data_IF_832039737184
#
_entry.id   IF_832039737184
#
_cell.length_a   1.000
_cell.length_b   1.000
_cell.length_c   1.000
_cell.angle_alpha   90.00
_cell.angle_beta   90.00
_cell.angle_gamma   90.00
#
_symmetry.space_group_name_H-M   'P 1'
#
loop_
_entity.id
_entity.type
_entity.pdbx_description
1 polymer ?
#
# COMPACT_ATOMS: atom_id res chain seq x y z
N UNK A 1 -31.63 9.17 -23.45
CA UNK A 1 -30.81 7.83 -23.41
C UNK A 1 -29.26 8.67 -24.11
N UNK A 2 -29.73 9.05 -25.44
CA UNK A 2 -28.58 9.34 -26.18
C UNK A 2 -27.15 10.16 -25.49
N UNK A 3 -27.50 11.55 -24.80
CA UNK A 3 -26.66 11.87 -24.14
C UNK A 3 -25.81 11.34 -22.84
N UNK A 4 -26.24 10.35 -22.56
CA UNK A 4 -25.78 9.44 -21.22
C UNK A 4 -25.11 8.58 -21.92
N UNK A 5 -24.85 7.96 -23.36
CA UNK A 5 -24.31 7.50 -24.33
C UNK A 5 -23.10 7.98 -24.40
N UNK A 6 -23.34 9.45 -24.80
CA UNK A 6 -21.99 10.50 -25.24
C UNK A 6 -21.28 10.89 -23.90
N UNK A 7 -21.81 11.06 -22.87
CA UNK A 7 -21.32 11.09 -21.84
C UNK A 7 -19.93 10.14 -21.32
N UNK A 8 -20.58 8.87 -21.50
CA UNK A 8 -20.00 7.38 -21.56
C UNK A 8 -18.85 7.62 -22.56
N UNK A 9 -19.06 8.10 -23.31
CA UNK A 9 -18.01 7.68 -24.62
C UNK A 9 -16.80 8.52 -24.16
N UNK A 10 -17.36 10.12 -23.67
CA UNK A 10 -16.48 11.15 -23.49
C UNK A 10 -15.51 10.71 -21.93
N UNK A 11 -16.13 10.03 -21.28
CA UNK A 11 -15.93 9.59 -20.19
C UNK A 11 -14.80 8.21 -19.78
N UNK A 12 -14.69 7.94 -21.46
CA UNK A 12 -13.71 6.92 -21.33
C UNK A 12 -12.06 7.30 -21.37
N UNK A 13 -12.08 8.57 -21.89
CA UNK A 13 -10.64 9.04 -21.92
C UNK A 13 -9.74 8.80 -22.63
N UNK A 14 -10.57 8.46 -24.08
CA UNK A 14 -9.58 7.71 -25.23
C UNK A 14 -10.09 8.92 -26.40
N UNK A 15 -10.87 9.78 -26.24
CA UNK A 15 -11.27 10.83 -27.54
C UNK A 15 -10.79 12.18 -26.73
N UNK A 16 -10.59 12.75 -27.31
CA UNK A 16 -10.39 14.94 -27.92
C UNK A 16 -11.31 15.28 -27.62
N UNK A 17 -12.43 14.94 -28.69
CA UNK A 17 -13.88 15.19 -28.90
C UNK A 17 -14.73 14.14 -29.34
N UNK A 18 -16.16 14.23 -28.99
CA UNK A 18 -16.94 13.43 -29.16
C UNK A 18 -18.30 14.09 -30.01
N UNK A 19 -18.79 13.95 -31.20
CA UNK A 19 -19.98 14.75 -31.87
C UNK A 19 -20.91 13.79 -32.42
N UNK A 20 -22.05 14.17 -31.58
CA UNK A 20 -23.22 13.06 -31.92
C UNK A 20 -24.22 14.12 -33.05
N UNK A 21 -24.57 13.28 -34.27
CA UNK A 21 -25.82 13.79 -34.74
C UNK A 21 -26.71 12.83 -35.13
N UNK A 22 -27.58 13.53 -35.15
CA UNK A 22 -28.68 12.74 -35.21
C UNK A 22 -29.17 12.57 -37.31
N UNK A 23 -29.34 11.76 -38.10
CA UNK A 23 -30.05 11.69 -39.14
C UNK A 23 -31.57 11.06 -39.17
N UNK A 24 -31.83 11.32 -40.13
CA UNK A 24 -33.57 10.58 -40.51
C UNK A 24 -32.62 9.48 -41.08
N UNK A 25 -33.91 8.10 -40.70
CA UNK A 25 -33.45 6.89 -41.17
C UNK A 25 -33.80 6.37 -42.76
N UNK A 26 -32.92 6.06 -43.00
CA UNK A 26 -33.05 5.55 -44.78
C UNK A 26 -33.96 4.81 -45.32
N UNK A 27 -34.63 3.93 -44.16
CA UNK A 27 -36.08 3.28 -44.88
C UNK A 27 -36.99 3.63 -44.08
N UNK A 28 -37.36 4.29 -42.86
CA UNK A 28 -38.25 4.64 -41.92
C UNK A 28 -38.20 6.12 -41.82
N UNK A 29 -38.98 6.90 -42.38
CA UNK A 29 -38.68 8.12 -41.40
C UNK A 29 -38.94 7.96 -39.81
N UNK A 30 -39.37 7.13 -39.33
CA UNK A 30 -40.03 7.14 -37.90
C UNK A 30 -38.80 6.49 -36.85
N UNK A 31 -37.62 5.95 -37.77
CA UNK A 31 -35.96 5.78 -37.50
C UNK A 31 -35.32 6.95 -37.46
N UNK A 32 -34.00 6.51 -36.36
CA UNK A 32 -33.36 7.75 -36.17
C UNK A 32 -31.95 7.16 -36.66
N UNK A 33 -31.16 7.76 -37.07
CA UNK A 33 -29.27 7.13 -37.08
C UNK A 33 -28.40 8.23 -36.37
N UNK A 34 -28.10 7.23 -35.36
CA UNK A 34 -27.13 8.20 -34.48
C UNK A 34 -25.90 8.12 -34.90
N UNK A 35 -25.39 9.16 -35.52
CA UNK A 35 -23.78 8.94 -36.08
C UNK A 35 -23.04 9.41 -34.54
N UNK A 36 -22.12 9.09 -34.35
CA UNK A 36 -20.95 9.55 -33.33
C UNK A 36 -19.63 9.68 -33.71
N UNK A 37 -19.28 11.31 -34.14
CA UNK A 37 -17.71 10.98 -34.85
C UNK A 37 -16.95 11.31 -33.35
N UNK A 38 -15.81 10.72 -33.57
CA UNK A 38 -14.78 10.85 -32.17
C UNK A 38 -13.41 11.25 -33.28
N UNK A 39 -12.87 12.14 -32.16
CA UNK A 39 -11.39 12.24 -32.35
C UNK A 39 -10.33 11.84 -31.35
N UNK A 40 -9.83 10.83 -31.69
CA UNK A 40 -8.62 9.70 -31.32
C UNK A 40 -7.68 10.55 -30.35
N UNK A 41 -7.68 10.27 -29.25
CA UNK A 41 -6.58 10.55 -28.35
C UNK A 41 -5.50 9.90 -28.36
N UNK A 42 -3.99 10.47 -27.37
CA UNK A 42 -3.05 9.52 -27.72
C UNK A 42 -2.80 9.11 -26.12
N UNK A 43 -3.85 7.78 -25.86
CA UNK A 43 -3.86 6.92 -24.72
C UNK A 43 -2.52 6.81 -23.84
N UNK A 44 -1.13 6.64 -24.57
CA UNK A 44 -0.09 5.95 -24.15
C UNK A 44 0.55 7.16 -23.49
N UNK A 45 0.92 7.04 -22.32
CA UNK A 45 1.63 7.79 -21.73
C UNK A 45 3.16 7.27 -20.72
N UNK A 46 4.44 7.88 -20.59
CA UNK A 46 5.38 7.49 -20.14
C UNK A 46 5.55 8.82 -19.38
N UNK A 47 5.76 8.05 -18.05
CA UNK A 47 6.37 8.92 -16.52
C UNK A 47 7.57 8.50 -16.02
N UNK A 48 8.56 9.55 -16.40
CA UNK A 48 9.65 9.20 -15.19
C UNK A 48 9.84 10.42 -14.28
N UNK A 49 10.47 8.99 -12.95
CA UNK A 49 9.83 9.82 -11.50
C UNK A 49 11.35 9.68 -10.89
N UNK A 50 11.61 10.28 -9.52
CA UNK A 50 12.46 9.66 -8.94
C UNK A 50 12.10 9.45 -7.84
N UNK A 51 12.33 8.83 -6.56
CA UNK A 51 11.83 8.57 -5.59
C UNK A 51 12.99 8.64 -4.61
N UNK A 52 12.90 9.08 -3.14
CA UNK A 52 13.97 8.46 -1.86
C UNK A 52 13.01 8.55 -1.04
N UNK A 53 13.78 7.29 -0.32
CA UNK A 53 13.17 6.59 1.19
C UNK A 53 14.43 6.66 1.67
N UNK A 54 14.72 6.65 3.46
CA UNK A 54 15.86 6.15 4.61
C UNK A 54 16.53 5.09 3.82
N UNK A 55 15.46 4.05 3.95
CA UNK A 55 15.82 2.40 3.74
C UNK A 55 16.53 2.49 2.23
N UNK A 56 15.81 3.08 1.25
CA UNK A 56 16.32 2.58 -0.56
C UNK A 56 17.12 3.00 -0.81
N UNK A 57 17.57 4.66 -0.24
CA UNK A 57 18.20 5.74 -0.99
C UNK A 57 17.32 6.27 -2.07
N UNK A 58 18.01 6.68 -3.08
CA UNK A 58 18.10 7.63 -4.11
C UNK A 58 17.48 6.18 -5.55
N UNK A 59 15.91 6.55 -5.59
CA UNK A 59 15.40 5.40 -6.79
C UNK A 59 14.76 6.07 -7.77
N UNK A 60 15.59 5.58 -9.43
CA UNK A 60 14.57 6.13 -10.44
C UNK A 60 13.53 4.91 -10.64
N UNK A 61 12.36 5.69 -11.50
CA UNK A 61 11.20 5.18 -11.66
C UNK A 61 10.64 5.81 -13.08
N UNK A 62 10.19 4.28 -14.01
CA UNK A 62 9.79 4.66 -15.14
C UNK A 62 8.54 3.97 -15.58
N UNK A 63 7.44 4.48 -15.49
CA UNK A 63 6.25 3.61 -16.14
C UNK A 63 6.12 4.30 -17.69
N UNK A 64 5.13 3.23 -17.90
CA UNK A 64 5.02 2.80 -19.50
C UNK A 64 3.83 2.50 -18.77
N UNK A 65 2.63 3.84 -19.41
CA UNK A 65 1.42 3.64 -19.22
C UNK A 65 0.80 3.21 -20.95
N UNK A 66 -0.51 1.79 -21.25
CA UNK A 66 -1.20 2.55 -22.19
C UNK A 66 -2.62 2.01 -21.70
N UNK A 67 -3.53 2.85 -22.11
CA UNK A 67 -5.13 3.06 -21.36
C UNK A 67 -5.99 2.44 -22.66
N UNK A 68 -5.50 2.61 -23.72
CA UNK A 68 -6.36 1.63 -25.46
C UNK A 68 -5.85 0.91 -25.59
N UNK A 69 -4.82 -0.03 -24.73
CA UNK A 69 -4.16 -0.82 -25.70
C UNK A 69 -4.73 -1.80 -26.38
N UNK A 70 -4.42 -1.33 -27.66
CA UNK A 70 -5.09 -1.79 -29.40
C UNK A 70 -6.13 -1.78 -29.55
N UNK A 71 -6.23 -0.54 -29.18
CA UNK A 71 -8.28 -0.23 -28.79
C UNK A 71 -9.42 -0.52 -28.69
N UNK A 72 -9.08 -1.61 -28.11
CA UNK A 72 -10.13 -2.34 -27.28
C UNK A 72 -10.66 -1.86 -25.90
N UNK A 73 -10.10 -0.87 -25.37
CA UNK A 73 -10.57 0.22 -24.34
C UNK A 73 -9.47 -0.52 -22.68
N UNK A 74 -8.57 -1.99 -22.79
CA UNK A 74 -7.97 -2.58 -22.40
C UNK A 74 -6.67 -1.50 -21.80
N UNK A 75 -6.03 -2.01 -20.40
CA UNK A 75 -4.62 -1.08 -19.93
C UNK A 75 -3.56 -1.74 -19.85
N UNK A 76 -2.81 -1.21 -20.32
CA UNK A 76 -1.79 -2.10 -20.47
C UNK A 76 -0.64 -1.25 -19.50
N UNK A 77 0.44 -1.52 -18.32
CA UNK A 77 1.04 -0.48 -17.58
C UNK A 77 2.54 -1.75 -17.33
N UNK A 78 3.80 -1.12 -17.33
CA UNK A 78 4.81 -1.32 -17.00
C UNK A 78 5.27 -0.22 -16.03
N UNK A 79 5.74 -1.11 -14.69
CA UNK A 79 6.70 -0.02 -13.71
C UNK A 79 7.93 -0.63 -13.47
N UNK A 80 8.70 -0.07 -13.40
CA UNK A 80 10.22 -0.29 -13.31
C UNK A 80 10.85 0.81 -12.38
N UNK A 81 11.33 0.34 -11.16
CA UNK A 81 12.51 1.24 -10.70
C UNK A 81 13.68 0.45 -10.64
N UNK A 82 14.58 1.12 -10.28
CA UNK A 82 16.16 1.36 -10.69
C UNK A 82 16.85 2.01 -9.23
N UNK A 83 17.99 1.57 -9.15
CA UNK A 83 18.57 2.39 -8.11
C UNK A 83 18.62 1.78 -6.38
N UNK A 84 18.78 2.66 -5.56
CA UNK A 84 18.49 2.66 -4.24
C UNK A 84 20.08 2.03 -3.69
N UNK A 85 20.10 1.75 -2.57
CA UNK A 85 21.51 1.81 -2.09
C UNK A 85 22.42 0.86 -2.46
N UNK A 86 21.41 -0.82 -2.71
CA UNK A 86 21.60 -1.69 -3.02
C UNK A 86 21.46 -2.22 -4.56
N UNK A 87 20.95 -1.25 -5.94
CA UNK A 87 20.90 -1.27 -6.87
C UNK A 87 19.72 -1.95 -6.78
N UNK A 88 18.69 -1.63 -6.32
CA UNK A 88 17.46 -2.53 -6.45
C UNK A 88 17.03 -2.33 -8.27
N UNK A 89 15.95 -3.99 -8.51
CA UNK A 89 15.32 -3.89 -10.03
C UNK A 89 14.36 -4.05 -9.75
N UNK A 90 13.13 -3.23 -8.99
CA UNK A 90 11.57 -3.77 -8.92
C UNK A 90 11.29 -3.46 -10.48
N UNK A 91 10.15 -4.56 -10.73
CA UNK A 91 9.30 -4.00 -11.60
C UNK A 91 7.92 -4.93 -11.38
N UNK A 92 6.99 -4.29 -12.19
CA UNK A 92 5.99 -4.80 -12.28
C UNK A 92 4.97 -4.75 -13.71
N UNK A 93 4.56 -6.32 -14.20
CA UNK A 93 3.79 -5.46 -15.30
C UNK A 93 2.39 -6.02 -15.18
N UNK A 94 1.54 -5.67 -15.74
CA UNK A 94 -0.29 -5.47 -15.69
C UNK A 94 -0.75 -5.07 -16.41
N UNK A 95 -1.76 -6.01 -16.66
CA UNK A 95 -3.21 -5.86 -17.49
C UNK A 95 -4.41 -6.00 -17.30
N UNK A 96 -5.10 -4.93 -17.86
CA UNK A 96 -6.14 -4.67 -17.17
C UNK A 96 -7.00 -4.54 -17.98
N UNK A 97 -8.53 -5.71 -18.28
CA UNK A 97 -9.89 -5.27 -19.39
C UNK A 97 -10.67 -4.80 -18.33
N UNK A 98 -11.10 -4.19 -18.58
CA UNK A 98 -12.05 -2.85 -17.68
C UNK A 98 -13.62 -3.51 -17.46
N UNK A 99 -14.05 -3.96 -18.88
CA UNK A 99 -15.31 -5.02 -18.98
C UNK A 99 -15.11 -6.51 -19.61
N UNK A 100 -15.58 -7.37 -18.91
CA UNK A 100 -15.39 -8.94 -19.35
C UNK A 100 -17.04 -9.16 -19.75
N UNK A 101 -17.78 -8.80 -18.66
CA UNK A 101 -19.28 -8.65 -18.91
C UNK A 101 -20.21 -7.45 -18.61
N UNK A 102 -21.52 -7.38 -19.13
CA UNK A 102 -22.29 -6.37 -19.63
C UNK A 102 -22.87 -5.53 -18.05
N UNK A 103 -22.13 -5.95 -16.53
CA UNK A 103 -22.48 -5.43 -15.55
C UNK A 103 -21.25 -5.02 -14.90
N UNK A 104 -20.16 -4.67 -16.17
CA UNK A 104 -18.91 -3.81 -15.72
C UNK A 104 -17.90 -4.56 -14.86
N UNK A 105 -17.32 -6.00 -14.94
CA UNK A 105 -16.58 -6.53 -13.96
C UNK A 105 -15.41 -6.38 -14.90
N UNK A 106 -14.40 -6.15 -14.10
CA UNK A 106 -12.80 -5.83 -14.90
C UNK A 106 -12.17 -7.10 -14.67
N UNK A 107 -11.25 -7.38 -15.89
CA UNK A 107 -10.51 -8.37 -15.07
C UNK A 107 -9.01 -8.29 -15.16
N UNK A 108 -7.94 -8.11 -14.06
CA UNK A 108 -6.86 -7.76 -14.06
C UNK A 108 -5.78 -9.09 -13.85
N UNK A 109 -4.69 -8.71 -14.70
CA UNK A 109 -3.51 -9.92 -14.40
C UNK A 109 -2.20 -8.82 -14.06
N UNK A 110 -1.83 -9.20 -13.14
CA UNK A 110 -0.40 -8.23 -12.55
C UNK A 110 0.70 -9.76 -12.42
N UNK A 111 2.02 -8.93 -13.11
CA UNK A 111 2.93 -9.90 -12.33
C UNK A 111 4.31 -9.34 -12.25
N UNK A 112 4.63 -9.14 -10.82
CA UNK A 112 5.72 -8.36 -9.75
C UNK A 112 6.96 -9.16 -9.54
N UNK A 113 8.02 -8.54 -9.15
CA UNK A 113 9.47 -8.83 -9.05
C UNK A 113 9.60 -7.13 -7.96
N UNK A 114 9.44 -7.38 -6.70
CA UNK A 114 9.80 -6.52 -5.61
C UNK A 114 10.98 -6.63 -4.61
N UNK A 115 11.75 -6.04 -4.35
CA UNK A 115 13.15 -6.26 -3.52
C UNK A 115 13.19 -5.43 -2.81
N UNK A 116 13.11 -5.40 -1.49
CA UNK A 116 12.57 -4.05 -0.17
C UNK A 116 13.49 -4.55 1.01
N UNK A 117 14.39 -3.14 1.45
CA UNK A 117 15.05 -3.53 2.78
C UNK A 117 13.97 -3.49 4.17
N UNK A 118 14.18 -4.12 4.82
CA UNK A 118 13.38 -3.82 6.12
C UNK A 118 14.36 -3.91 7.40
N UNK A 119 13.86 -2.85 8.41
CA UNK A 119 14.57 -2.93 9.37
C UNK A 119 13.54 -3.29 10.41
N UNK A 120 14.43 -3.84 11.36
CA UNK A 120 13.07 -4.23 12.63
C UNK A 120 13.53 -3.45 13.88
N UNK A 121 13.11 -3.21 14.52
CA UNK A 121 12.83 -2.35 16.23
C UNK A 121 12.80 -2.83 17.13
N UNK A 122 13.60 -2.43 18.56
CA UNK A 122 12.83 -2.97 19.91
C UNK A 122 11.54 -1.93 19.88
N UNK A 123 10.83 -2.08 21.17
CA UNK A 123 10.36 -1.30 22.30
C UNK A 123 10.56 0.04 21.77
N UNK A 124 11.82 0.44 22.53
CA UNK A 124 12.53 1.85 22.60
C UNK A 124 12.92 2.03 21.41
N UNK A 125 12.66 1.77 19.83
CA UNK A 125 12.69 2.10 18.43
C UNK A 125 14.31 2.12 18.15
N UNK A 126 14.92 1.18 19.08
CA UNK A 126 16.38 1.11 18.32
C UNK A 126 16.68 -0.10 17.33
N UNK A 127 17.15 0.41 16.18
CA UNK A 127 17.43 -0.79 15.35
C UNK A 127 18.01 -2.08 15.66
N UNK A 128 17.41 -3.30 15.68
CA UNK A 128 17.53 -4.36 16.01
C UNK A 128 18.26 -5.60 14.84
N UNK A 129 17.71 -5.13 13.48
CA UNK A 129 17.85 -6.09 12.22
C UNK A 129 17.56 -5.13 11.35
N UNK A 130 18.73 -5.47 10.55
CA UNK A 130 18.14 -4.91 8.80
C UNK A 130 18.42 -6.14 7.86
N UNK A 131 17.28 -5.95 6.65
CA UNK A 131 17.39 -7.72 5.41
C UNK A 131 16.86 -7.04 4.71
N UNK A 132 16.78 -7.88 3.40
CA UNK A 132 16.58 -8.12 2.07
C UNK A 132 15.30 -8.95 1.97
N UNK A 133 14.27 -8.38 1.53
CA UNK A 133 13.20 -9.55 0.82
C UNK A 133 12.52 -8.76 -0.28
N UNK A 134 13.21 -10.44 -1.05
CA UNK A 134 12.20 -10.43 -2.66
C UNK A 134 11.16 -11.25 -2.32
N UNK A 135 10.35 -10.14 -3.16
CA UNK A 135 9.07 -10.94 -3.45
C UNK A 135 8.50 -11.48 -5.05
N UNK A 136 8.66 -12.13 -5.39
CA UNK A 136 7.89 -12.57 -6.89
C UNK A 136 6.53 -13.33 -6.78
N UNK A 137 5.89 -13.12 -7.41
CA UNK A 137 4.77 -13.78 -7.89
C UNK A 137 3.84 -12.61 -9.15
N UNK A 138 2.67 -13.80 -8.83
CA UNK A 138 1.85 -12.72 -9.72
C UNK A 138 0.16 -12.93 -9.05
N UNK A 139 -0.78 -12.02 -9.75
CA UNK A 139 -2.26 -12.00 -9.22
C UNK A 139 -3.10 -12.06 -10.49
N UNK A 140 -4.31 -12.22 -9.88
CA UNK A 140 -5.73 -12.70 -10.98
C UNK A 140 -6.35 -11.53 -10.25
N UNK A 141 -7.20 -10.28 -10.80
CA UNK A 141 -8.30 -9.69 -9.61
C UNK A 141 -9.17 -8.85 -10.92
N UNK A 142 -10.30 -9.98 -10.10
CA UNK A 142 -11.77 -9.33 -10.75
C UNK A 142 -12.42 -7.80 -9.51
N UNK A 143 -12.95 -7.06 -10.62
CA UNK A 143 -13.26 -5.81 -9.73
C UNK A 143 -15.06 -5.45 -10.34
N UNK A 144 -15.85 -5.70 -9.70
CA UNK A 144 -16.99 -4.72 -9.76
C UNK A 144 -17.60 -3.76 -8.73
N UNK A 145 -18.20 -3.10 -9.71
CA UNK A 145 -19.24 -1.41 -9.17
C UNK A 145 -20.41 -2.66 -8.52
N UNK A 146 -20.92 -2.76 -7.27
CA UNK A 146 -22.03 -3.07 -6.54
C UNK A 146 -22.77 -2.17 -6.03
N UNK A 147 -22.56 -0.92 -6.02
CA UNK A 147 -23.29 0.41 -5.88
C UNK A 147 -22.79 1.65 -6.32
N UNK A 148 -23.53 2.63 -6.06
CA UNK A 148 -23.14 4.07 -6.61
C UNK A 148 -21.63 4.38 -5.76
N UNK A 149 -21.41 4.01 -4.88
CA UNK A 149 -20.30 4.26 -4.19
C UNK A 149 -19.18 3.11 -3.36
N UNK A 150 -19.78 2.05 -4.06
CA UNK A 150 -19.70 0.52 -3.42
C UNK A 150 -19.11 -0.26 -4.72
N UNK A 151 -17.64 -0.75 -4.49
CA UNK A 151 -17.04 -1.80 -5.29
C UNK A 151 -16.25 -2.63 -4.43
N UNK A 152 -16.75 -4.18 -4.82
CA UNK A 152 -15.78 -5.51 -5.11
C UNK A 152 -14.56 -5.64 -5.21
N UNK A 153 -14.11 -6.29 -4.64
CA UNK A 153 -12.55 -7.08 -5.17
C UNK A 153 -12.39 -8.11 -5.18
N UNK A 154 -11.98 -9.43 -5.87
CA UNK A 154 -11.47 -10.20 -5.20
C UNK A 154 -10.10 -10.75 -6.11
N UNK A 155 -9.45 -10.92 -5.42
CA UNK A 155 -7.82 -11.44 -6.18
C UNK A 155 -7.37 -12.47 -5.36
N UNK A 156 -7.44 -13.47 -6.59
CA UNK A 156 -5.99 -14.72 -6.54
C UNK A 156 -4.52 -14.47 -6.66
N UNK A 157 -4.20 -14.69 -5.72
CA UNK A 157 -2.58 -14.34 -5.93
C UNK A 157 -1.66 -15.50 -5.70
N UNK A 158 -0.23 -16.26 -6.16
CA UNK A 158 0.84 -17.09 -5.93
C UNK A 158 1.89 -15.94 -5.67
N UNK A 159 2.53 -16.21 -4.36
CA UNK A 159 3.38 -15.13 -4.06
C UNK A 159 4.78 -16.05 -3.43
N UNK A 160 5.87 -15.96 -4.03
CA UNK A 160 6.97 -16.23 -3.44
C UNK A 160 8.08 -15.24 -2.40
N UNK A 161 8.42 -15.29 -1.45
CA UNK A 161 9.26 -14.73 -0.55
C UNK A 161 10.52 -14.91 -0.17
N UNK A 162 11.35 -14.73 -0.77
CA UNK A 162 12.35 -15.08 -0.50
C UNK A 162 13.25 -14.06 0.22
N UNK A 163 14.39 -14.60 0.93
CA UNK A 163 15.97 -13.33 1.53
C UNK A 163 16.61 -13.55 0.39
N UNK A 164 17.33 -12.17 0.58
CA UNK A 164 18.57 -12.36 -0.28
C UNK A 164 19.72 -11.62 0.39
N UNK A 165 20.63 -12.35 0.51
CA UNK A 165 21.90 -12.38 0.91
C UNK A 165 22.70 -10.57 -0.01
N UNK A 166 22.97 -9.85 0.78
CA UNK A 166 23.72 -8.89 -0.50
C UNK A 166 25.49 -9.65 -0.33
N UNK A 167 26.22 -9.80 -1.56
CA UNK A 167 27.23 -10.65 -1.94
C UNK A 167 28.50 -9.67 -1.19
N UNK A 168 28.34 -8.08 -0.68
CA UNK A 168 29.36 -7.09 -0.20
C UNK A 168 29.19 -7.26 1.12
N UNK A 169 28.35 -7.67 1.70
CA UNK A 169 28.35 -8.00 3.59
C UNK A 169 27.60 -9.43 3.37
N UNK A 170 29.03 -10.08 4.12
CA UNK A 170 28.35 -11.47 4.26
C UNK A 170 27.95 -12.05 4.90
N UNK A 171 26.77 -10.84 5.52
CA UNK A 171 25.89 -11.27 6.12
C UNK A 171 24.21 -11.05 6.19
N UNK A 172 24.39 -9.60 4.99
CA UNK A 172 22.94 -9.84 4.47
C UNK A 172 21.93 -9.37 5.54
N UNK A 173 22.31 -9.62 6.65
CA UNK A 173 21.82 -9.22 8.26
C UNK A 173 22.25 -8.62 9.23
N UNK A 174 21.83 -7.07 9.06
CA UNK A 174 22.60 -6.86 10.29
C UNK A 174 21.53 -7.22 11.71
N UNK A 175 22.70 -6.99 12.50
CA UNK A 175 22.16 -7.31 13.63
C UNK A 175 22.79 -6.29 15.11
N UNK A 176 21.83 -5.91 15.45
CA UNK A 176 22.66 -5.22 17.03
C UNK A 176 22.48 -5.93 18.23
N UNK A 177 23.71 -5.88 18.19
CA UNK A 177 23.97 -6.58 20.03
C UNK A 177 23.55 -6.39 20.99
N UNK A 178 23.90 -5.08 20.82
CA UNK A 178 23.79 -4.24 22.40
C UNK A 178 21.91 -3.86 22.82
N UNK A 179 20.95 -4.11 21.41
CA UNK A 179 19.95 -3.73 21.34
C UNK A 179 19.38 -4.96 21.93
N UNK A 180 19.35 -5.87 21.87
CA UNK A 180 19.32 -7.37 22.25
C UNK A 180 19.35 -7.85 23.90
N UNK A 181 20.85 -6.93 24.11
CA UNK A 181 21.23 -7.66 25.22
C UNK A 181 20.26 -7.27 26.59
N UNK A 182 19.57 -6.20 26.07
CA UNK A 182 18.40 -5.80 27.09
C UNK A 182 16.99 -6.32 26.98
N UNK A 183 16.87 -7.80 26.45
CA UNK A 183 16.09 -8.46 26.75
C UNK A 183 16.55 -9.65 27.09
N UNK A 184 15.73 -9.55 27.75
CA UNK A 184 15.93 -11.24 28.97
C UNK A 184 15.71 -12.19 28.72
N UNK A 185 15.46 -12.35 27.35
CA UNK A 185 15.15 -13.70 26.68
C UNK A 185 15.93 -14.34 26.07
N UNK A 186 16.42 -15.37 26.46
CA UNK A 186 17.18 -16.97 26.18
C UNK A 186 16.51 -17.34 24.98
N UNK A 187 16.48 -16.11 24.15
CA UNK A 187 15.26 -16.94 22.86
C UNK A 187 16.55 -16.68 21.44
N UNK A 188 17.10 -17.41 21.38
CA UNK A 188 18.03 -18.16 20.64
C UNK A 188 16.97 -18.66 19.27
N UNK A 189 16.02 -18.34 18.65
CA UNK A 189 15.65 -18.02 17.29
C UNK A 189 16.20 -17.48 16.10
N UNK A 190 16.91 -16.69 16.36
CA UNK A 190 17.36 -15.79 15.46
C UNK A 190 19.17 -16.57 15.61
N UNK A 191 19.69 -17.27 16.49
CA UNK A 191 21.32 -17.23 17.22
C UNK A 191 20.98 -18.30 17.65
N UNK A 192 21.94 -19.10 16.90
CA UNK A 192 22.59 -20.58 17.02
C UNK A 192 23.89 -19.98 17.24
N UNK A 193 24.41 -18.82 16.66
CA UNK A 193 25.79 -18.42 17.06
C UNK A 193 26.12 -17.01 17.97
N UNK A 194 26.74 -17.24 18.60
CA UNK A 194 26.90 -16.33 20.04
C UNK A 194 27.81 -14.87 18.90
N UNK A 195 26.88 -13.83 18.53
CA UNK A 195 27.82 -12.67 18.17
C UNK A 195 28.82 -12.56 18.73
N UNK A 196 29.16 -12.68 19.87
CA UNK A 196 30.67 -12.48 20.28
C UNK A 196 31.82 -12.65 20.23
N UNK A 197 31.31 -14.20 19.45
CA UNK A 197 32.27 -15.27 18.67
C UNK A 197 32.87 -14.83 17.17
N UNK A 198 32.22 -13.78 16.50
CA UNK A 198 32.27 -13.61 14.90
C UNK A 198 32.06 -14.71 14.02
N UNK A 199 31.12 -15.43 14.45
CA UNK A 199 30.53 -16.64 13.70
C UNK A 199 29.60 -16.40 12.52
N UNK A 200 29.80 -16.60 11.33
CA UNK A 200 28.92 -16.22 10.42
C UNK A 200 27.42 -16.57 10.46
N UNK A 201 26.84 -15.45 10.85
CA UNK A 201 25.11 -15.84 10.76
C UNK A 201 24.87 -17.17 9.45
N UNK A 202 24.59 -18.24 9.52
CA UNK A 202 23.64 -18.53 8.66
C UNK A 202 22.01 -18.54 8.33
N UNK A 203 21.56 -17.78 8.10
CA UNK A 203 20.24 -17.14 8.06
C UNK A 203 19.75 -18.57 7.09
N UNK A 204 19.67 -18.69 6.30
CA UNK A 204 19.12 -19.78 5.42
C UNK A 204 19.48 -21.35 5.92
N UNK A 205 20.35 -21.60 7.70
CA UNK A 205 20.20 -22.82 7.84
C UNK A 205 18.88 -22.57 9.63
N UNK A 206 18.80 -21.13 9.62
CA UNK A 206 17.46 -20.83 10.75
C UNK A 206 15.98 -21.09 10.20
N UNK A 207 15.51 -21.73 11.57
CA UNK A 207 13.99 -21.96 11.76
C UNK A 207 13.43 -20.69 11.25
N UNK A 208 14.21 -19.30 11.59
CA UNK A 208 13.40 -18.18 11.47
C UNK A 208 13.00 -18.14 10.20
N UNK A 209 13.89 -18.30 8.77
CA UNK A 209 14.08 -18.06 7.67
C UNK A 209 13.28 -19.15 7.37
N UNK A 210 12.83 -20.29 7.53
CA UNK A 210 12.13 -21.48 7.24
C UNK A 210 10.92 -20.97 7.63
N UNK A 211 10.10 -20.32 8.71
CA UNK A 211 8.84 -19.44 9.36
C UNK A 211 8.63 -18.64 8.62
N UNK A 212 9.43 -17.96 8.08
CA UNK A 212 8.70 -16.91 7.36
C UNK A 212 9.27 -15.86 6.21
N UNK A 213 9.67 -16.80 5.45
CA UNK A 213 9.76 -16.69 3.44
C UNK A 213 9.49 -18.38 3.13
N UNK A 214 8.81 -18.10 2.08
CA UNK A 214 8.22 -19.14 1.37
C UNK A 214 6.91 -18.66 0.26
N UNK A 215 6.25 -19.38 0.18
CA UNK A 215 5.28 -19.11 -1.05
C UNK A 215 3.95 -19.37 -0.40
N UNK A 216 3.52 -18.13 -0.81
CA UNK A 216 2.06 -17.46 -0.02
C UNK A 216 1.26 -17.99 -0.99
N UNK A 217 -0.04 -18.52 -1.33
CA UNK A 217 -1.34 -18.60 -2.26
C UNK A 217 -2.60 -18.53 -1.06
N UNK A 218 -3.04 -17.02 -1.99
CA UNK A 218 -4.07 -16.75 -1.53
C UNK A 218 -5.16 -15.89 -2.51
N UNK A 219 -6.94 -16.15 -1.64
CA UNK A 219 -7.74 -15.37 -2.04
C UNK A 219 -8.14 -14.39 -0.75
N UNK A 220 -7.94 -13.13 -1.93
CA UNK A 220 -8.56 -11.65 -1.33
C UNK A 220 -9.92 -11.20 -1.62
N UNK A 221 -11.36 -10.98 -0.68
CA UNK A 221 -12.00 -10.37 -1.00
C UNK A 221 -11.58 -9.00 -0.31
N UNK A 222 -11.79 -7.88 -0.90
CA UNK A 222 -12.24 -7.02 -0.44
C UNK A 222 -13.25 -5.87 -1.16
N UNK A 223 -14.12 -5.31 -0.18
CA UNK A 223 -15.09 -4.27 -0.21
C UNK A 223 -14.79 -2.75 0.18
N UNK A 224 -15.32 -2.11 -0.89
CA UNK A 224 -14.44 -0.38 -0.78
C UNK A 224 -15.78 0.48 -1.14
N UNK A 225 -16.22 1.24 0.06
CA UNK A 225 -17.27 2.24 -0.02
C UNK A 225 -16.53 3.58 -0.13
N UNK A 226 -16.73 4.49 -0.89
CA UNK A 226 -15.89 5.40 -1.54
C UNK A 226 -16.90 7.19 -1.61
N UNK A 227 -16.87 7.49 -0.50
CA UNK A 227 -17.87 8.76 -0.89
C UNK A 227 -17.42 10.08 -0.92
N UNK A 228 -15.91 10.09 -1.02
CA UNK A 228 -15.03 11.39 -0.48
C UNK A 228 -15.27 12.32 -1.81
N UNK A 229 -15.23 13.14 -1.33
CA UNK A 229 -15.19 14.42 -2.37
C UNK A 229 -14.43 14.74 -3.60
N UNK A 230 -13.25 14.47 -2.85
CA UNK A 230 -11.49 14.14 -3.49
C UNK A 230 -10.92 13.02 -3.18
N UNK A 231 -10.20 12.06 -3.77
CA UNK A 231 -9.74 11.12 -3.37
C UNK A 231 -7.94 11.40 -3.22
N UNK A 232 -7.75 12.74 -3.92
CA UNK A 232 -6.54 13.35 -3.41
C UNK A 232 -6.13 14.06 -2.21
N UNK A 233 -6.82 15.26 -1.49
CA UNK A 233 -7.15 15.85 -0.68
C UNK A 233 -8.71 16.00 -0.42
N UNK A 234 -9.10 15.07 0.51
CA UNK A 234 -10.71 15.06 0.87
C UNK A 234 -11.09 15.91 1.97
N UNK A 235 -12.59 16.28 1.57
CA UNK A 235 -12.68 18.38 2.17
C UNK A 235 -13.88 17.25 2.98
N UNK A 236 -14.48 16.45 2.22
CA UNK A 236 -15.87 15.44 2.83
C UNK A 236 -16.10 14.40 2.91
N UNK A 237 -17.27 13.49 3.33
CA UNK A 237 -17.57 12.25 2.94
C UNK A 237 -16.81 11.25 3.65
N UNK A 238 -16.68 10.12 3.02
CA UNK A 238 -16.10 8.78 4.11
C UNK A 238 -15.53 7.96 2.62
N UNK A 239 -14.65 7.13 3.53
CA UNK A 239 -13.83 5.86 3.04
C UNK A 239 -14.47 5.03 3.57
N UNK A 240 -14.08 3.27 3.59
CA UNK A 240 -14.57 2.29 4.51
C UNK A 240 -14.53 1.38 3.52
N UNK A 241 -13.55 0.73 3.94
CA UNK A 241 -12.72 -0.81 3.21
C UNK A 241 -13.06 -1.83 4.28
N UNK A 242 -13.22 -3.10 4.07
CA UNK A 242 -12.76 -4.17 4.49
C UNK A 242 -12.32 -5.31 3.65
N UNK A 243 -11.27 -6.15 4.14
CA UNK A 243 -10.41 -7.30 3.42
C UNK A 243 -10.65 -8.19 4.25
N UNK A 244 -10.58 -8.98 3.48
CA UNK A 244 -10.15 -11.05 4.26
C UNK A 244 -9.47 -11.45 2.97
N UNK A 245 -7.93 -12.31 3.84
CA UNK A 245 -7.85 -12.67 2.86
C UNK A 245 -7.79 -14.40 3.85
N UNK A 246 -7.80 -14.77 2.80
CA UNK A 246 -7.83 -16.57 3.24
C UNK A 246 -6.05 -17.18 2.45
N UNK A 247 -5.41 -17.59 2.93
CA UNK A 247 -3.91 -17.95 2.80
C UNK A 247 -4.03 -19.40 2.81
N UNK A 248 -3.38 -20.21 1.79
CA UNK A 248 -3.23 -21.59 2.23
C UNK A 248 -4.48 -22.26 2.49
N UNK A 249 -4.70 -24.08 3.53
CA UNK A 249 -5.75 -24.32 3.17
C UNK A 249 -6.38 -24.83 2.29
N UNK A 250 -5.63 -25.57 1.50
CA UNK A 250 -6.11 -26.12 0.71
C UNK A 250 -5.23 -25.42 -1.12
N UNK A 251 -5.61 -24.45 -1.16
CA UNK A 251 -4.43 -23.71 -1.99
C UNK A 251 -3.25 -23.62 -2.21
N UNK A 252 -2.44 -24.60 -1.41
CA UNK A 252 -0.98 -25.14 -1.53
C UNK A 252 -0.22 -23.48 -1.12
N UNK A 253 0.92 -24.05 -1.07
CA UNK A 253 1.96 -23.16 -0.31
C UNK A 253 2.55 -23.26 1.10
N UNK A 254 3.35 -22.65 1.77
CA UNK A 254 3.82 -22.95 2.76
C UNK A 254 3.52 -22.59 4.49
N UNK A 255 2.57 -21.61 4.14
CA UNK A 255 1.68 -21.04 5.03
C UNK A 255 0.20 -20.86 5.06
N UNK A 256 -0.39 -21.24 6.24
CA UNK A 256 -1.66 -21.97 6.69
C UNK A 256 -2.49 -20.56 7.48
N UNK A 257 -3.53 -19.49 7.01
CA UNK A 257 -3.75 -18.24 7.87
C UNK A 257 -5.20 -17.40 7.38
N UNK A 258 -5.73 -16.79 8.30
CA UNK A 258 -6.65 -15.89 7.33
C UNK A 258 -6.50 -14.58 8.12
N UNK A 259 -6.55 -13.49 7.17
CA UNK A 259 -6.11 -12.34 7.52
C UNK A 259 -7.34 -11.27 7.40
N UNK A 260 -8.04 -10.61 8.49
CA UNK A 260 -8.79 -9.82 8.41
C UNK A 260 -8.08 -8.16 8.59
N UNK A 261 -8.87 -7.32 7.72
CA UNK A 261 -8.73 -5.70 8.27
C UNK A 261 -9.85 -4.66 7.97
N UNK A 262 -10.04 -3.85 8.60
CA UNK A 262 -11.30 -3.22 8.48
C UNK A 262 -10.62 -1.83 8.53
N UNK A 263 -10.90 -1.02 7.72
CA UNK A 263 -10.47 0.79 8.02
C UNK A 263 -11.78 1.74 7.53
N UNK A 264 -11.53 2.52 8.28
CA UNK A 264 -13.01 4.08 8.26
C UNK A 264 -11.92 4.97 8.10
N UNK A 265 -12.16 6.30 6.90
CA UNK A 265 -11.71 7.66 6.98
C UNK A 265 -12.99 8.43 6.79
N UNK A 266 -12.91 8.90 7.52
CA UNK A 266 -14.47 10.07 7.61
C UNK A 266 -14.14 11.45 7.53
N UNK A 267 -14.17 12.51 7.11
CA UNK A 267 -13.86 14.14 6.42
C UNK A 267 -15.08 14.97 6.77
N UNK A 268 -15.11 16.36 7.58
CA UNK A 268 -15.97 16.69 8.01
C UNK A 268 -15.28 18.33 7.80
N UNK A 269 -15.73 19.27 6.77
CA UNK A 269 -15.40 20.40 6.68
C UNK A 269 -15.65 21.09 7.78
N UNK A 270 -15.15 21.78 8.52
CA UNK A 270 -15.33 23.18 9.61
C UNK A 270 -14.82 24.28 8.76
N UNK A 271 -16.16 25.06 9.11
CA UNK A 271 -16.24 26.56 8.60
C UNK A 271 -15.76 26.33 6.59
N UNK A 272 -15.12 27.06 6.31
CA UNK A 272 -15.12 27.90 5.18
C UNK A 272 -13.34 26.87 4.89
N UNK A 273 -12.90 26.44 5.75
CA UNK A 273 -11.56 26.30 4.87
C UNK A 273 -11.05 25.17 5.98
N UNK A 274 -11.32 24.62 6.72
CA UNK A 274 -10.92 23.91 7.84
C UNK A 274 -11.54 22.19 7.66
N UNK A 275 -10.68 21.67 8.01
CA UNK A 275 -11.00 19.88 7.95
C UNK A 275 -10.77 19.27 8.83
N UNK A 276 -11.66 18.38 9.46
CA UNK A 276 -11.39 17.60 10.45
C UNK A 276 -11.77 16.20 9.94
N UNK A 277 -10.29 15.40 9.69
CA UNK A 277 -10.22 14.15 9.40
C UNK A 277 -9.96 13.15 10.49
N UNK A 278 -10.97 11.88 9.98
CA UNK A 278 -10.83 10.63 11.20
C UNK A 278 -10.66 9.65 10.61
N UNK A 279 -9.18 8.59 11.34
CA UNK A 279 -8.98 7.41 10.05
C UNK A 279 -9.08 6.39 11.11
N UNK A 280 -10.01 4.85 11.67
CA UNK A 280 -9.56 4.08 12.55
C UNK A 280 -9.67 2.79 11.64
N UNK A 281 -8.41 2.13 12.06
CA UNK A 281 -8.39 0.69 11.47
C UNK A 281 -8.04 -0.36 12.28
N UNK A 282 -8.52 -1.36 12.30
CA UNK A 282 -8.14 -2.50 13.04
C UNK A 282 -7.72 -3.72 11.99
N UNK A 283 -7.53 -4.90 12.62
CA UNK A 283 -7.34 -5.93 12.06
C UNK A 283 -6.51 -7.67 13.02
N UNK A 284 -7.07 -8.81 12.41
CA UNK A 284 -6.49 -9.54 13.18
C UNK A 284 -5.88 -10.68 11.88
N UNK A 285 -4.84 -11.52 12.28
CA UNK A 285 -4.73 -12.86 11.67
C UNK A 285 -4.71 -13.56 12.84
N UNK A 286 -5.24 -15.17 12.49
CA UNK A 286 -5.60 -16.53 12.51
C UNK A 286 -5.02 -17.31 11.66
N UNK A 287 -4.32 -18.40 12.70
CA UNK A 287 -3.08 -19.33 11.74
C UNK A 287 -1.70 -19.09 11.35
N UNK A 288 -1.36 -19.51 11.17
CA UNK A 288 0.23 -19.86 10.66
C UNK A 288 0.61 -18.83 9.38
N UNK A 289 1.14 -17.48 9.81
CA UNK A 289 1.40 -16.34 8.54
C UNK A 289 2.96 -16.05 8.99
N UNK A 290 3.24 -15.92 7.80
CA UNK A 290 4.69 -15.64 8.21
C UNK A 290 5.04 -14.23 8.58
N UNK A 291 6.39 -13.88 9.27
CA UNK A 291 6.57 -12.66 10.09
C UNK A 291 6.42 -11.76 9.00
N UNK A 292 6.23 -11.36 7.47
CA UNK A 292 6.22 -10.29 6.44
C UNK A 292 4.86 -10.21 6.11
N UNK A 293 4.23 -10.55 6.69
CA UNK A 293 2.45 -11.05 6.86
C UNK A 293 1.72 -9.89 8.24
N UNK A 294 2.82 -10.38 9.45
CA UNK A 294 2.42 -9.65 10.47
C UNK A 294 1.44 -7.99 10.36
N UNK A 295 0.89 -7.63 10.51
CA UNK A 295 0.49 -6.10 10.61
C UNK A 295 1.66 -4.92 11.59
N UNK A 296 1.47 -3.90 10.68
CA UNK A 296 2.89 -3.03 11.25
C UNK A 296 2.44 -1.92 11.73
N UNK A 297 2.80 -0.82 12.77
CA UNK A 297 2.38 0.00 12.70
C UNK A 297 3.68 1.00 13.38
N UNK A 298 3.66 2.35 13.26
CA UNK A 298 4.86 3.30 13.21
C UNK A 298 5.29 4.29 12.20
N UNK A 299 5.59 5.19 11.83
CA UNK A 299 5.80 6.20 10.99
C UNK A 299 4.62 6.99 10.63
N UNK A 300 5.08 7.53 9.57
CA UNK A 300 4.20 8.97 9.19
C UNK A 300 2.84 8.60 8.84
N UNK A 301 2.73 6.92 8.02
CA UNK A 301 1.28 6.58 8.30
C UNK A 301 0.39 6.28 8.86
N UNK A 302 0.66 5.91 10.39
CA UNK A 302 0.30 5.29 11.05
C UNK A 302 0.41 5.85 12.60
N UNK A 303 1.09 5.40 13.22
CA UNK A 303 1.61 6.48 14.41
C UNK A 303 3.16 7.17 14.27
N UNK A 304 2.39 8.39 14.46
CA UNK A 304 3.68 9.59 14.11
C UNK A 304 4.08 9.84 15.75
N UNK A 305 5.68 9.68 15.89
CA UNK A 305 6.53 9.91 16.51
C UNK A 305 7.25 8.71 16.70
N UNK A 306 6.86 7.50 16.43
CA UNK A 306 7.67 6.28 16.22
C UNK A 306 8.65 5.68 14.69
N UNK A 307 9.48 5.18 15.18
CA UNK A 307 9.85 4.72 13.77
C UNK A 307 8.75 3.80 12.74
N UNK A 308 9.45 3.96 11.41
CA UNK A 308 8.75 3.27 10.47
C UNK A 308 8.62 1.62 10.72
N UNK A 309 7.07 0.94 10.89
CA UNK A 309 6.67 -0.19 11.18
C UNK A 309 7.46 -0.95 12.81
N UNK A 310 7.66 -0.02 13.58
CA UNK A 310 8.62 -0.49 14.91
C UNK A 310 7.85 -1.31 15.67
N UNK A 311 6.13 -1.04 15.37
CA UNK A 311 5.25 -2.12 16.05
C UNK A 311 4.91 -3.58 15.16
N UNK A 312 5.05 -4.66 15.48
CA UNK A 312 4.46 -5.84 14.80
C UNK A 312 3.82 -7.01 15.18
N UNK A 313 2.90 -7.73 14.91
CA UNK A 313 1.26 -8.62 15.32
C UNK A 313 0.98 -8.94 14.50
N UNK A 314 0.15 -10.19 14.70
CA UNK A 314 -1.10 -10.71 14.61
C UNK A 314 -2.21 -9.98 14.76
N UNK A 315 -2.51 -8.75 15.75
CA UNK A 315 -3.43 -7.97 15.84
C UNK A 315 -3.07 -6.53 15.70
N UNK A 316 -3.76 -5.88 15.64
CA UNK A 316 -3.54 -4.10 15.40
C UNK A 316 -5.28 -3.59 15.63
N UNK A 317 -4.63 -2.21 16.16
CA UNK A 317 -5.48 -1.41 15.99
C UNK A 317 -4.64 -0.06 16.02
N UNK A 318 -5.31 0.70 15.24
CA UNK A 318 -4.68 2.60 14.62
C UNK A 318 -6.09 3.50 14.48
N UNK A 319 -5.94 4.36 15.12
CA UNK A 319 -7.17 5.70 15.02
C UNK A 319 -5.85 6.81 15.05
N UNK A 320 -6.05 7.70 14.39
CA UNK A 320 -5.97 8.90 13.99
C UNK A 320 -6.79 9.90 13.30
N UNK A 321 -6.75 11.46 14.66
CA UNK A 321 -7.12 12.42 14.79
C UNK A 321 -6.19 13.50 14.03
N UNK A 322 -7.04 14.03 12.68
CA UNK A 322 -6.43 15.25 12.30
C UNK A 322 -7.03 16.70 12.10
N UNK A 323 -6.43 17.62 12.58
CA UNK A 323 -7.28 18.98 12.29
C UNK A 323 -6.43 19.97 11.23
N UNK A 324 -6.55 20.03 10.04
CA UNK A 324 -5.96 20.19 8.84
C UNK A 324 -6.71 22.00 8.40
N UNK A 325 -6.11 22.58 8.56
CA UNK A 325 -6.48 24.49 8.88
C UNK A 325 -5.22 24.97 7.25
N UNK A 326 -5.53 25.86 6.60
CA UNK A 326 -4.84 26.69 5.33
C UNK A 326 -4.19 27.25 6.06
N UNK A 327 -2.69 27.52 5.50
CA UNK A 327 -1.30 28.58 6.29
C UNK A 327 -1.60 29.77 4.71
N UNK A 328 -1.32 29.16 3.67
CA UNK A 328 -1.34 30.17 2.27
C UNK A 328 -1.61 29.01 1.67
N UNK A 329 -1.66 29.44 -0.09
CA UNK A 329 -1.84 28.89 -1.53
C UNK A 329 -0.97 27.95 -1.36
N UNK A 330 -1.60 26.64 -1.35
CA UNK A 330 -0.99 25.82 -1.93
C UNK A 330 -0.50 24.39 -0.17
N UNK A 331 -0.41 25.65 0.84
CA UNK A 331 0.42 24.98 2.17
C UNK A 331 -0.91 24.73 3.23
N UNK A 332 -0.43 23.87 4.15
CA UNK A 332 -1.81 23.37 4.79
C UNK A 332 -1.03 23.17 6.34
N UNK A 333 -1.49 23.78 7.17
CA UNK A 333 -1.23 23.07 8.69
C UNK A 333 -1.99 22.15 9.24
N UNK A 334 -1.30 20.93 9.88
CA UNK A 334 -2.06 19.90 10.40
C UNK A 334 -1.97 19.48 12.07
N UNK A 335 -2.63 19.70 12.75
CA UNK A 335 -2.10 18.99 14.57
C UNK A 335 -2.86 17.98 14.45
N UNK A 336 -1.93 16.69 14.64
CA UNK A 336 -3.08 15.05 14.93
C UNK A 336 -2.73 14.27 16.42
N UNK A 337 -3.29 13.24 16.08
CA UNK A 337 -3.11 12.70 17.23
C UNK A 337 -3.51 11.25 16.92
N UNK A 338 -2.45 10.55 17.12
CA UNK A 338 -2.40 9.21 16.73
C UNK A 338 -2.05 8.07 18.03
N UNK A 339 -3.07 7.08 17.80
CA UNK A 339 -3.15 5.89 18.57
C UNK A 339 -3.01 4.92 18.09
N UNK A 340 -2.23 3.79 18.64
CA UNK A 340 -2.28 2.06 17.96
C UNK A 340 -1.38 1.62 18.75
N UNK A 341 -1.54 0.29 18.42
CA UNK A 341 -0.44 -0.73 18.77
C UNK A 341 -1.09 -1.83 17.53
N UNK A 342 0.13 -2.97 17.73
CA UNK A 342 0.60 -4.30 17.00
C UNK A 342 0.90 -5.13 17.76
N UNK A 343 0.36 -6.26 17.91
CA UNK A 343 0.91 -6.70 19.42
C UNK A 343 0.83 -8.54 18.78
N UNK A 344 0.88 -9.11 19.49
CA UNK A 344 1.20 -10.52 19.59
C UNK A 344 1.96 -11.69 18.51
N UNK A 345 3.27 -11.46 17.93
CA UNK A 345 4.11 -11.36 17.12
C UNK A 345 4.78 -12.67 17.56
N UNK A 346 4.66 -13.78 17.03
CA UNK A 346 5.72 -15.38 17.40
C UNK A 346 6.60 -15.01 16.96
N UNK A 347 7.46 -15.81 17.49
CA UNK A 347 8.74 -16.16 17.64
C UNK A 347 9.91 -14.73 17.34
N UNK A 348 9.36 -13.15 18.07
CA UNK A 348 9.80 -12.16 18.35
C UNK A 348 10.48 -11.76 19.66
N UNK A 349 11.69 -12.06 19.83
CA UNK A 349 12.35 -12.55 21.18
C UNK A 349 12.82 -10.86 21.51
N UNK A 350 13.00 -9.67 20.51
CA UNK A 350 13.79 -8.53 20.90
C UNK A 350 12.88 -7.10 21.32
N UNK A 351 11.42 -7.46 21.06
CA UNK A 351 10.41 -6.82 21.99
C UNK A 351 9.73 -7.17 22.53
N UNK A 352 8.99 -6.35 23.40
CA UNK A 352 7.45 -7.24 24.10
C UNK A 352 6.69 -6.87 23.23
N UNK A 353 5.86 -8.21 22.62
CA UNK A 353 4.75 -8.14 21.96
C UNK A 353 3.45 -8.31 22.69
N UNK A 354 3.17 -7.80 23.79
CA UNK A 354 2.34 -7.76 24.68
C UNK A 354 1.43 -6.43 24.03
N UNK A 355 -0.35 -6.16 24.40
CA UNK A 355 -1.00 -5.34 24.05
C UNK A 355 -0.28 -4.07 25.04
N UNK A 356 -0.23 -2.86 24.56
CA UNK A 356 0.14 -1.62 24.50
C UNK A 356 -0.67 -0.09 24.04
N UNK A 357 -0.49 0.47 25.17
CA UNK A 357 -1.05 1.95 24.48
C UNK A 357 0.05 2.41 24.33
N UNK A 358 0.10 2.73 23.11
CA UNK A 358 0.82 3.68 22.16
C UNK A 358 0.10 4.63 21.69
N UNK A 359 0.88 5.79 21.81
CA UNK A 359 0.08 7.20 20.70
C UNK A 359 1.49 8.37 20.73
N UNK A 360 1.14 8.94 19.64
CA UNK A 360 1.89 10.40 19.08
C UNK A 360 1.24 11.46 18.83
N UNK A 361 1.38 12.68 19.38
CA UNK A 361 0.96 13.88 19.21
C UNK A 361 1.45 14.47 18.42
N UNK A 362 1.56 15.66 17.58
CA UNK A 362 2.21 16.51 16.55
C UNK A 362 1.40 17.75 15.65
N UNK A 363 1.93 18.15 15.57
CA UNK A 363 1.93 19.33 13.85
C UNK A 363 2.61 18.68 12.73
N UNK A 364 1.98 19.16 11.82
CA UNK A 364 3.01 18.98 10.24
C UNK A 364 2.28 20.27 9.39
N UNK A 365 2.84 19.83 8.31
CA UNK A 365 2.84 20.99 7.05
C UNK A 365 2.22 19.98 5.75
N UNK A 366 1.65 20.50 4.97
CA UNK A 366 1.20 19.81 3.76
C UNK A 366 1.51 20.65 2.63
N UNK A 367 2.13 20.55 1.36
CA UNK A 367 2.68 21.26 0.96
C UNK A 367 2.39 20.55 -0.44
N UNK A 368 0.85 21.03 -1.42
CA UNK A 368 0.34 20.82 -2.49
C UNK A 368 1.45 21.03 -3.81
N UNK A 369 2.28 20.00 -4.17
CA UNK A 369 3.11 20.37 -5.75
C UNK A 369 2.43 19.43 -6.98
N UNK A 370 2.63 19.80 -7.91
CA UNK A 370 2.34 19.03 -9.38
C UNK A 370 2.61 17.35 -9.31
N UNK A 371 3.78 16.86 -8.11
CA UNK A 371 3.97 15.72 -8.28
C UNK A 371 2.76 15.22 -6.92
N UNK A 372 2.31 15.82 -6.42
CA UNK A 372 1.30 14.93 -5.36
C UNK A 372 1.86 16.13 -3.97
N UNK A 373 1.14 16.15 -2.73
CA UNK A 373 1.35 16.81 -1.61
C UNK A 373 2.75 16.22 -1.10
N UNK A 374 3.34 16.65 -0.56
CA UNK A 374 4.55 16.53 0.36
C UNK A 374 3.97 16.75 1.72
N UNK A 375 4.34 15.76 2.64
CA UNK A 375 3.81 15.87 4.25
C UNK A 375 5.29 16.13 5.32
N UNK A 376 5.29 16.74 5.68
CA UNK A 376 6.13 16.79 6.70
C UNK A 376 5.69 17.19 8.06
N UNK A 377 5.85 16.16 9.09
CA UNK A 377 5.18 16.02 10.29
C UNK A 377 6.27 16.18 11.30
N UNK A 378 6.17 16.50 12.62
CA UNK A 378 6.68 16.16 13.74
C UNK A 378 6.14 15.53 15.03
N UNK A 379 6.80 14.52 15.04
CA UNK A 379 5.34 13.80 16.30
C UNK A 379 6.53 13.41 17.57
N UNK A 380 5.49 13.57 18.85
CA UNK A 380 6.06 13.19 19.73
C UNK A 380 5.21 11.79 20.52
N UNK A 381 6.07 10.99 20.68
CA UNK A 381 5.61 9.50 21.23
C UNK A 381 5.78 9.41 22.51
N UNK A 382 5.73 8.06 23.15
CA UNK A 382 5.51 7.78 24.25
C UNK A 382 7.13 7.78 25.30
N UNK A 383 8.26 7.31 24.23
CA UNK A 383 9.84 7.23 24.37
C UNK A 383 10.40 8.46 23.55
N UNK A 384 10.46 8.76 22.60
CA UNK A 384 10.91 9.28 21.38
C UNK A 384 9.96 10.55 20.91
N UNK A 385 10.93 11.22 20.35
CA UNK A 385 9.97 12.48 19.23
C UNK A 385 11.00 12.36 17.76
N UNK A 386 10.09 12.21 16.79
CA UNK A 386 10.25 11.55 15.14
C UNK A 386 10.31 12.94 14.61
N UNK A 387 10.91 13.36 13.52
CA UNK A 387 10.22 13.75 11.96
C UNK A 387 10.42 12.88 11.09
N UNK A 388 8.90 13.30 10.45
CA UNK A 388 8.70 12.47 9.33
C UNK A 388 8.26 13.38 8.10
N UNK A 389 8.82 12.19 6.90
CA UNK A 389 9.16 13.49 5.55
C UNK A 389 8.12 12.07 4.82
N UNK A 390 7.13 11.93 4.27
CA UNK A 390 6.50 11.75 3.02
C UNK A 390 5.90 11.89 1.76
N UNK A 391 5.64 11.44 0.79
CA UNK A 391 5.05 11.57 -0.28
C UNK A 391 3.81 10.85 -0.30
N UNK A 392 2.65 11.89 -0.97
CA UNK A 392 1.22 10.49 -1.14
C UNK A 392 -0.27 11.49 -0.59
N UNK A 393 -1.09 10.71 -1.31
CA UNK A 393 -2.23 11.34 -0.37
C UNK A 393 -2.61 11.66 0.86
N UNK A 394 -3.20 12.21 1.02
CA UNK A 394 -3.59 12.46 2.70
C UNK A 394 -4.66 11.54 2.66
N UNK A 395 -4.20 10.72 4.28
CA UNK A 395 -5.14 9.28 4.70
C UNK A 395 -6.58 9.85 4.40
#
# INVERSE_FOLDING_TARGET
>A
MVRRSVERVYNLGFFDDVNVRMLPGDQDPNNVIIEIDVLEHKTGTITLGAGYSKSDGLMGIIEFGEDNFRGTGDKFKVHWEIGGKKKYKNYQISYLKPWIDSKGTSLGFSFFNREDEYTDYNEDGNEVAEYNKKSRGFNISFGRQTGEYTRDYLTLESRKDTYKWDSDDSSGYRYDTDAISNTTGSGNDWNNTNPSTGGSWNFASNNYVKNNFGRINSITWQKVYDSRDNIYDPTRGRRISYTAQWAGHGLGGDFDFYKFTAEARMYKKLGAKNVLAFRARGGFIQGDAPYSQLFTLGGADSLRGYEDDQFRGKYMYNATLEFRFPIVKKVSGVLFTDIGDAWDAPNVTWYNSKKTFNYGVGAGVRITTPIGPVKLDYGVGKHKNKFHFSFGTQF
#
